data_IF_701796456319
#
_entry.id   IF_701796456319
#
_cell.length_a   1.000
_cell.length_b   1.000
_cell.length_c   1.000
_cell.angle_alpha   90.00
_cell.angle_beta   90.00
_cell.angle_gamma   90.00
#
_symmetry.space_group_name_H-M   'P 1'
#
loop_
_entity.id
_entity.type
_entity.pdbx_description
1 polymer ?
#
# COMPACT_ATOMS: atom_id res chain seq x y z
N UNK A 1 7.32 2.79 10.53
CA UNK A 1 7.86 2.03 11.05
C UNK A 1 7.66 0.36 11.82
N UNK A 2 6.71 0.13 11.98
CA UNK A 2 6.37 -1.22 12.58
C UNK A 2 6.63 -2.31 11.47
N UNK A 3 5.87 -1.92 10.31
CA UNK A 3 5.55 -2.93 9.26
C UNK A 3 7.37 -2.90 8.51
N UNK A 4 7.70 -1.60 8.13
CA UNK A 4 8.91 -2.00 7.75
C UNK A 4 10.39 -2.46 8.49
N UNK A 5 10.57 -2.51 9.82
CA UNK A 5 11.36 -3.17 10.25
C UNK A 5 10.59 -4.78 10.85
N UNK A 6 9.93 -4.96 10.36
CA UNK A 6 9.23 -6.61 10.76
C UNK A 6 9.60 -6.92 9.12
N UNK A 7 9.98 -6.12 7.96
CA UNK A 7 10.08 -6.61 6.59
C UNK A 7 8.52 -6.97 6.11
N UNK A 8 7.29 -6.37 7.04
CA UNK A 8 5.98 -7.16 6.55
C UNK A 8 5.84 -6.15 5.49
N UNK A 9 5.06 -7.07 4.15
CA UNK A 9 5.24 -6.36 3.35
C UNK A 9 3.12 -5.33 3.56
N UNK A 10 3.09 -4.45 3.51
CA UNK A 10 2.26 -3.50 3.56
C UNK A 10 1.24 -2.71 2.51
N UNK A 11 0.33 -1.91 2.21
CA UNK A 11 -0.26 -0.68 1.51
C UNK A 11 -0.88 0.25 2.30
N UNK A 12 -0.86 1.41 2.04
CA UNK A 12 -1.40 1.94 2.83
C UNK A 12 -2.70 2.55 1.70
N UNK A 13 -4.06 1.98 1.89
CA UNK A 13 -5.33 3.10 2.03
C UNK A 13 -6.04 3.63 1.85
N UNK A 14 -5.99 5.05 1.58
CA UNK A 14 -6.71 6.32 1.85
C UNK A 14 -8.46 6.49 1.05
N UNK A 15 -8.89 6.69 2.83
CA UNK A 15 -10.39 6.40 2.38
C UNK A 15 -10.75 7.60 1.95
N UNK A 16 -11.63 8.02 0.52
CA UNK A 16 -11.93 8.95 0.22
C UNK A 16 -13.41 8.73 -0.08
N UNK A 17 -14.03 9.02 1.05
CA UNK A 17 -15.48 9.32 1.40
C UNK A 17 -15.93 10.26 0.83
N UNK A 18 -17.21 10.94 0.59
CA UNK A 18 -17.61 12.35 0.18
C UNK A 18 -17.81 13.04 1.47
N UNK A 19 -16.86 14.21 0.74
CA UNK A 19 -16.74 15.52 1.75
C UNK A 19 -15.45 14.97 2.80
N UNK A 20 -14.21 13.78 2.55
CA UNK A 20 -13.31 13.91 2.75
C UNK A 20 -12.44 15.03 2.07
N UNK A 21 -11.51 15.51 2.87
CA UNK A 21 -10.06 15.99 2.04
C UNK A 21 -9.28 14.81 1.34
N UNK A 22 -9.77 15.61 -0.14
CA UNK A 22 -8.47 14.91 -1.17
C UNK A 22 -7.00 15.03 -1.35
N UNK A 23 -6.07 13.94 -0.92
CA UNK A 23 -4.96 14.07 -1.37
C UNK A 23 -4.24 13.40 -2.36
N UNK A 24 -3.25 13.59 -3.14
CA UNK A 24 -2.49 13.13 -4.18
C UNK A 24 -1.28 11.31 -2.96
N UNK A 25 -1.92 10.37 -3.87
CA UNK A 25 -1.23 9.50 -3.24
C UNK A 25 0.42 9.94 -2.79
N UNK A 26 1.29 10.96 -3.79
CA UNK A 26 2.61 10.91 -3.60
C UNK A 26 2.41 12.05 -2.01
N UNK A 27 1.33 12.94 -1.72
CA UNK A 27 1.57 13.52 -0.83
C UNK A 27 1.30 12.74 0.28
N UNK A 28 0.14 11.99 0.50
CA UNK A 28 0.61 11.10 1.33
C UNK A 28 1.22 10.12 1.84
N UNK A 29 2.24 9.66 0.89
CA UNK A 29 3.42 8.87 0.46
C UNK A 29 4.48 9.82 1.49
N UNK A 30 4.31 10.74 1.01
CA UNK A 30 5.48 11.69 1.87
C UNK A 30 5.62 11.93 3.39
N UNK A 31 3.93 12.57 3.50
CA UNK A 31 3.34 12.86 4.68
C UNK A 31 3.33 11.68 5.90
N UNK A 32 3.40 10.33 5.23
CA UNK A 32 3.51 9.35 6.29
C UNK A 32 5.19 8.95 6.31
N UNK A 33 6.21 9.63 5.19
CA UNK A 33 7.66 8.89 5.09
C UNK A 33 7.23 7.70 4.68
N UNK A 34 6.54 7.16 4.01
CA UNK A 34 6.89 5.92 3.15
C UNK A 34 7.98 5.49 2.60
N UNK A 35 8.38 4.18 2.43
CA UNK A 35 10.01 3.46 2.12
C UNK A 35 8.88 3.69 0.56
N UNK A 36 10.23 4.14 -0.30
CA UNK A 36 9.87 3.80 -1.96
C UNK A 36 9.58 3.02 -2.42
N UNK A 37 8.60 2.98 -3.06
CA UNK A 37 7.40 1.68 -3.70
C UNK A 37 6.20 1.29 -2.85
N UNK A 38 6.19 1.82 -1.52
CA UNK A 38 5.57 1.13 -0.79
C UNK A 38 3.69 1.96 -1.49
N UNK A 39 2.74 1.22 -1.96
CA UNK A 39 1.97 1.64 -2.69
C UNK A 39 0.56 2.19 -1.65
N UNK A 40 0.66 3.24 -2.38
CA UNK A 40 -0.99 3.98 -1.91
C UNK A 40 -2.03 4.25 -2.74
N UNK A 41 -3.02 3.59 -2.03
CA UNK A 41 -4.35 3.17 -2.97
C UNK A 41 -5.38 4.57 -2.34
N UNK A 42 -6.07 5.09 -3.34
CA UNK A 42 -7.10 5.56 -2.88
C UNK A 42 -8.69 5.15 -3.30
N UNK A 43 -9.53 4.95 -2.06
CA UNK A 43 -10.17 3.77 -2.10
C UNK A 43 -11.58 4.73 -1.45
N UNK A 44 -12.82 4.27 -1.78
CA UNK A 44 -14.20 4.46 -1.00
C UNK A 44 -14.83 2.70 -0.26
N UNK A 45 -14.08 2.73 0.98
CA UNK A 45 -14.31 1.53 2.00
C UNK A 45 -16.29 1.19 1.93
N UNK A 46 -16.64 1.73 1.15
CA UNK A 46 -18.21 1.70 1.01
C UNK A 46 -18.81 1.36 0.16
N UNK A 47 -17.52 1.47 -0.72
CA UNK A 47 -17.73 0.31 -2.13
C UNK A 47 -16.69 -0.75 -1.99
N UNK A 48 -17.99 -2.04 -1.88
CA UNK A 48 -16.82 -3.16 -2.21
C UNK A 48 -16.18 -3.29 -2.87
N UNK A 49 -16.29 -2.76 -4.78
CA UNK A 49 -15.50 -3.33 -5.76
C UNK A 49 -14.17 -2.54 -5.26
N UNK A 50 -13.99 -1.22 -4.81
CA UNK A 50 -13.19 -0.10 -4.81
C UNK A 50 -11.97 -1.43 -2.91
N UNK A 51 -12.96 -1.06 -2.11
CA UNK A 51 -12.31 -2.76 -1.53
C UNK A 51 -11.48 -4.03 -2.17
N UNK A 52 -12.11 -4.15 -2.88
CA UNK A 52 -11.46 -5.43 -3.60
C UNK A 52 -10.37 -5.00 -4.06
N UNK A 53 -10.06 -3.96 -4.66
CA UNK A 53 -9.17 -3.29 -5.51
C UNK A 53 -7.80 -3.29 -5.01
N UNK A 54 -8.16 -2.59 -3.34
CA UNK A 54 -6.84 -2.74 -2.56
C UNK A 54 -6.61 -3.74 -1.98
N UNK A 55 -7.31 -4.41 -1.65
CA UNK A 55 -6.78 -6.11 -1.72
C UNK A 55 -6.20 -7.11 -2.44
N UNK A 56 -6.71 -6.41 -3.69
CA UNK A 56 -5.97 -7.18 -4.82
C UNK A 56 -4.92 -6.41 -4.71
N UNK A 57 -4.48 -5.50 -4.72
CA UNK A 57 -2.98 -4.33 -5.09
C UNK A 57 -2.31 -4.70 -3.79
N UNK A 58 -2.76 -4.65 -2.21
CA UNK A 58 -2.02 -5.82 -1.18
C UNK A 58 -1.68 -6.78 -1.59
N UNK A 59 -2.27 -8.05 -2.34
CA UNK A 59 -1.86 -9.09 -2.77
C UNK A 59 -0.22 -9.11 -3.69
N UNK A 60 -1.01 -8.77 -4.44
CA UNK A 60 0.20 -8.52 -5.84
C UNK A 60 1.28 -7.50 -5.27
N UNK A 61 1.34 -6.63 -4.41
CA UNK A 61 2.37 -6.42 -3.94
C UNK A 61 3.27 -7.11 -2.74
N UNK A 62 2.55 -8.06 -1.75
CA UNK A 62 3.14 -8.84 -1.08
C UNK A 62 3.80 -10.24 -1.88
N UNK A 63 3.09 -9.99 -3.37
CA UNK A 63 4.03 -11.44 -4.24
C UNK A 63 5.19 -10.95 -4.77
N UNK A 64 5.07 -9.26 -4.99
CA UNK A 64 6.37 -8.76 -5.53
C UNK A 64 7.60 -8.83 -4.51
N UNK A 65 7.32 -8.91 -3.71
CA UNK A 65 8.16 -8.60 -2.44
C UNK A 65 8.68 -9.91 -1.53
N UNK A 66 7.75 -10.43 -1.75
CA UNK A 66 8.03 -12.12 -1.57
C UNK A 66 8.96 -12.76 -2.72
N UNK A 67 9.19 -12.51 -3.68
CA UNK A 67 9.70 -12.78 -4.91
C UNK A 67 11.21 -12.44 -4.66
N UNK A 68 11.20 -10.76 -4.42
CA UNK A 68 12.58 -10.32 -4.58
C UNK A 68 13.13 -10.65 -3.49
N UNK A 69 12.72 -10.72 -2.08
CA UNK A 69 13.68 -11.54 -1.23
C UNK A 69 14.27 -13.36 -1.68
N UNK A 70 13.28 -14.04 -2.08
CA UNK A 70 13.70 -15.34 -2.75
C UNK A 70 14.95 -14.86 -3.34
N UNK A 71 14.85 -14.26 -4.13
CA UNK A 71 16.01 -13.62 -5.46
C UNK A 71 16.90 -13.33 -4.69
N UNK A 72 17.23 -12.58 -3.30
CA UNK A 72 18.15 -11.71 -3.04
C UNK A 72 18.87 -12.58 -1.98
N UNK A 73 18.08 -13.76 -1.85
CA UNK A 73 18.25 -14.87 -0.79
C UNK A 73 19.70 -15.91 -1.42
N UNK A 74 19.19 -16.24 -2.52
CA UNK A 74 20.00 -17.15 -3.44
C UNK A 74 21.04 -16.27 -4.28
N UNK A 75 21.62 -15.00 -3.69
CA UNK A 75 22.82 -14.05 -4.57
C UNK A 75 23.86 -14.07 -3.46
#
# INVERSE_FOLDING_TARGET
DYFERRRIPFVVAVNCFPGARTYAAHDVSHALDLDRGTPVVLCDARDRDSGKDVLIRTVEYAGRMHTARLLDSVR
#
